data_IF_015825659709
#
_entry.id   IF_015825659709
#
_cell.length_a   1.000
_cell.length_b   1.000
_cell.length_c   1.000
_cell.angle_alpha   90.00
_cell.angle_beta   90.00
_cell.angle_gamma   90.00
#
_symmetry.space_group_name_H-M   'P 1'
#
loop_
_entity.id
_entity.type
_entity.pdbx_description
1 polymer ?
#
# COMPACT_ATOMS: atom_id res chain seq x y z
N UNK A 1 -0.22 12.62 -4.86
CA UNK A 1 0.23 14.58 -4.50
C UNK A 1 -0.70 14.86 -3.65
N UNK A 2 -0.22 15.72 -2.52
CA UNK A 2 -0.65 16.38 -1.82
C UNK A 2 -0.47 18.24 -1.36
N UNK A 3 -1.44 18.57 -0.76
CA UNK A 3 -1.00 20.05 0.21
C UNK A 3 -1.17 19.95 1.53
N UNK A 4 -0.04 20.68 2.31
CA UNK A 4 -0.19 20.71 3.83
C UNK A 4 0.17 22.22 3.60
N UNK A 5 -0.26 22.62 4.81
CA UNK A 5 -0.73 24.09 5.52
C UNK A 5 1.30 24.21 5.63
N UNK A 6 1.55 25.56 5.20
CA UNK A 6 2.85 25.71 6.04
C UNK A 6 3.53 25.72 7.44
N UNK A 7 2.51 26.19 8.01
CA UNK A 7 2.99 26.01 9.55
C UNK A 7 2.85 24.51 9.88
N UNK A 8 2.80 23.81 9.56
CA UNK A 8 2.27 21.83 9.89
C UNK A 8 3.73 21.59 9.37
N UNK A 9 4.51 22.02 7.98
CA UNK A 9 5.74 21.75 7.84
C UNK A 9 6.49 22.59 7.63
N UNK A 10 6.93 23.63 8.66
CA UNK A 10 8.07 24.48 8.41
C UNK A 10 9.23 24.44 7.85
N UNK A 11 9.95 24.31 6.72
CA UNK A 11 11.17 24.14 6.37
C UNK A 11 12.20 24.93 7.06
N UNK A 12 12.80 24.54 7.80
CA UNK A 12 13.97 25.37 8.77
C UNK A 12 13.54 26.86 9.13
N UNK A 13 12.48 26.64 9.66
CA UNK A 13 11.95 28.13 9.99
C UNK A 13 12.08 29.53 9.14
N UNK A 14 11.94 29.53 7.54
CA UNK A 14 12.45 30.04 6.78
C UNK A 14 11.04 30.71 6.03
N UNK A 15 10.58 31.86 6.26
CA UNK A 15 9.51 32.35 5.06
C UNK A 15 9.33 32.04 4.16
N UNK A 16 9.05 31.29 2.67
CA UNK A 16 9.02 30.95 1.61
C UNK A 16 7.82 31.44 0.85
N UNK A 17 7.24 32.44 1.54
CA UNK A 17 6.00 33.10 0.89
C UNK A 17 4.39 32.65 0.21
N UNK A 18 4.41 31.68 0.88
CA UNK A 18 3.18 31.05 0.75
C UNK A 18 2.52 30.47 1.98
N UNK A 19 0.92 30.21 2.01
CA UNK A 19 0.71 29.53 3.31
C UNK A 19 0.69 27.93 3.13
N UNK A 20 0.98 27.12 1.52
CA UNK A 20 0.54 26.10 1.73
C UNK A 20 1.86 25.15 1.12
N UNK A 21 2.42 23.92 1.22
CA UNK A 21 3.30 23.46 0.27
C UNK A 21 2.73 22.16 -0.59
N UNK A 22 3.07 22.46 -1.97
CA UNK A 22 2.60 21.16 -2.38
C UNK A 22 3.55 19.97 -2.22
N UNK A 23 2.91 18.85 -2.51
CA UNK A 23 4.04 17.49 -1.86
C UNK A 23 3.86 16.48 -3.03
N UNK A 24 4.56 15.53 -3.31
CA UNK A 24 4.65 14.12 -3.39
C UNK A 24 4.37 13.27 -2.14
N UNK A 25 2.73 12.71 -2.37
CA UNK A 25 3.12 11.32 -1.42
C UNK A 25 3.80 9.81 -2.04
N UNK A 26 5.31 9.50 -1.45
CA UNK A 26 5.40 8.27 -1.94
C UNK A 26 4.78 7.32 -1.10
N UNK A 27 3.73 6.51 -1.53
CA UNK A 27 3.69 5.26 -1.78
C UNK A 27 4.54 4.04 -1.52
N UNK A 28 4.82 3.46 -0.99
CA UNK A 28 5.57 2.26 -0.57
C UNK A 28 4.40 1.16 -1.12
N UNK A 29 5.19 0.61 -2.37
CA UNK A 29 4.98 -0.61 -2.77
C UNK A 29 5.57 -1.97 -2.06
N UNK A 30 4.84 -3.11 -1.73
CA UNK A 30 5.24 -4.21 -1.11
C UNK A 30 4.68 -5.16 -2.14
N UNK A 31 6.32 -5.60 -2.26
CA UNK A 31 6.20 -6.71 -3.30
C UNK A 31 7.36 -7.97 -2.99
N UNK A 32 6.59 -9.29 -3.15
CA UNK A 32 7.06 -10.17 -2.54
C UNK A 32 8.16 -11.14 -3.30
N UNK A 33 9.06 -11.70 -2.80
CA UNK A 33 9.91 -12.58 -3.39
C UNK A 33 8.66 -13.96 -4.25
N UNK A 34 9.13 -14.15 -5.46
CA UNK A 34 8.15 -15.33 -5.46
C UNK A 34 7.87 -16.62 -5.36
N UNK A 35 9.41 -16.97 -3.85
CA UNK A 35 9.53 -18.27 -3.48
C UNK A 35 8.99 -17.85 -2.33
N UNK A 36 8.64 -16.95 -1.76
CA UNK A 36 8.04 -16.45 -0.20
C UNK A 36 6.84 -17.56 0.06
N UNK A 37 7.09 -17.84 0.98
CA UNK A 37 5.75 -18.78 1.71
C UNK A 37 4.78 -18.55 1.50
N UNK A 38 3.65 -19.00 0.39
CA UNK A 38 2.60 -18.69 -0.01
C UNK A 38 1.30 -18.43 1.70
N UNK A 39 1.48 -19.43 2.52
CA UNK A 39 0.82 -19.26 3.57
C UNK A 39 0.82 -17.78 4.23
N UNK A 40 2.70 -17.22 4.30
CA UNK A 40 2.62 -16.47 5.67
C UNK A 40 1.85 -14.94 4.31
N UNK A 41 1.96 -14.98 3.30
CA UNK A 41 1.77 -13.91 2.06
C UNK A 41 0.64 -13.61 2.18
N UNK A 42 -0.44 -14.67 2.41
CA UNK A 42 -1.73 -14.50 2.75
C UNK A 42 -2.18 -14.10 3.70
N UNK A 43 -1.29 -14.50 4.92
CA UNK A 43 -1.81 -14.09 6.21
C UNK A 43 -1.56 -12.42 6.80
N UNK A 44 -0.31 -12.22 5.78
CA UNK A 44 0.21 -11.26 5.55
C UNK A 44 -0.98 -9.88 5.61
N UNK A 45 -1.26 -10.39 3.97
CA UNK A 45 -2.35 -9.88 3.71
C UNK A 45 -3.66 -9.56 4.40
N UNK A 46 -4.15 -10.43 5.21
CA UNK A 46 -5.01 -10.66 6.12
C UNK A 46 -4.82 -9.85 7.43
N UNK A 47 -3.69 -9.78 7.64
CA UNK A 47 -3.41 -9.04 8.65
C UNK A 47 -3.49 -7.07 8.39
N UNK A 48 -2.71 -7.30 7.57
CA UNK A 48 -2.43 -5.52 6.88
C UNK A 48 -4.32 -5.38 6.83
N UNK A 49 -4.96 -5.47 6.13
CA UNK A 49 -6.37 -5.26 5.57
C UNK A 49 -7.27 -5.24 7.15
N UNK A 50 -7.61 -6.83 8.08
CA UNK A 50 -7.97 -6.55 8.95
C UNK A 50 -7.76 -5.61 10.22
N UNK A 51 -6.42 -5.32 10.11
CA UNK A 51 -6.23 -4.27 11.25
C UNK A 51 -5.13 -2.78 10.80
N UNK A 52 -5.74 -2.78 9.73
CA UNK A 52 -5.31 -1.22 9.01
C UNK A 52 -5.36 -0.17 9.96
N UNK A 53 -6.02 -0.06 10.46
CA UNK A 53 -6.25 1.20 11.72
C UNK A 53 -5.45 1.37 12.72
N UNK A 54 -4.82 -0.57 12.81
CA UNK A 54 -3.70 -0.10 13.91
C UNK A 54 -2.49 -0.48 13.08
N UNK A 55 -2.40 -0.70 12.30
CA UNK A 55 -0.97 -0.56 11.30
C UNK A 55 -0.90 1.35 11.20
N UNK A 56 -1.71 1.73 10.88
CA UNK A 56 -1.69 3.30 10.46
C UNK A 56 -1.74 4.45 11.61
N UNK A 57 -2.26 3.86 12.84
CA UNK A 57 -2.20 4.65 14.40
C UNK A 57 -0.57 4.32 14.59
N UNK A 58 0.34 3.50 14.62
CA UNK A 58 1.80 3.26 14.67
C UNK A 58 2.76 3.92 13.72
N UNK A 59 2.00 3.82 12.40
CA UNK A 59 3.00 4.32 11.39
C UNK A 59 2.22 5.18 10.29
N UNK A 60 1.64 6.49 10.49
CA UNK A 60 0.61 7.25 9.63
C UNK A 60 1.25 7.45 8.05
N UNK A 61 2.76 6.71 7.71
CA UNK A 61 3.17 6.37 6.60
C UNK A 61 3.14 5.17 5.80
N UNK A 62 2.22 4.63 6.38
CA UNK A 62 1.72 3.50 5.76
C UNK A 62 0.74 3.64 4.72
N UNK A 63 0.48 2.66 3.82
CA UNK A 63 -0.66 2.58 3.07
C UNK A 63 -2.10 2.53 3.72
N UNK A 64 -3.27 3.56 3.88
CA UNK A 64 -4.47 3.72 4.67
C UNK A 64 -5.00 3.14 3.43
N UNK A 65 -6.06 2.08 3.49
CA UNK A 65 -6.69 0.81 2.93
C UNK A 65 -8.16 0.43 3.69
N UNK A 66 -9.25 1.80 2.86
CA UNK A 66 -10.89 1.19 3.05
C UNK A 66 -11.17 0.22 2.62
N UNK A 67 -11.07 -1.03 1.62
CA UNK A 67 -11.10 -2.05 1.35
C UNK A 67 -9.95 -3.10 0.90
N UNK A 68 -10.35 -3.93 0.73
CA UNK A 68 -9.82 -5.50 -0.33
C UNK A 68 -9.12 -4.63 -1.31
N UNK A 69 -10.17 -4.24 -2.20
CA UNK A 69 -10.01 -3.91 -3.40
C UNK A 69 -9.00 -2.43 -3.60
N UNK A 70 -9.32 -1.63 -2.02
CA UNK A 70 -8.11 -0.24 -2.00
C UNK A 70 -6.75 -1.54 -1.99
N UNK A 71 -6.51 -1.90 -1.22
CA UNK A 71 -5.58 -3.02 -0.88
C UNK A 71 -4.74 -3.20 -2.46
N UNK A 72 -5.10 -4.09 -3.35
CA UNK A 72 -4.86 -4.38 -4.43
C UNK A 72 -4.73 -3.17 -5.37
N UNK A 73 -5.51 -2.12 -5.23
CA UNK A 73 -4.65 -1.06 -6.23
C UNK A 73 -3.31 -0.39 -6.28
N UNK A 74 -2.85 -0.91 -4.99
CA UNK A 74 -1.49 -1.14 -5.06
C UNK A 74 -0.37 -1.50 -6.04
N UNK A 75 -0.78 -2.57 -6.55
CA UNK A 75 -0.50 -3.43 -7.24
C UNK A 75 0.02 -2.96 -8.61
N UNK A 76 1.36 -3.41 -9.29
CA UNK A 76 1.67 -2.47 -10.74
C UNK A 76 1.57 -3.72 -11.61
N UNK A 77 1.02 -3.52 -12.79
CA UNK A 77 1.08 -4.32 -14.10
C UNK A 77 1.97 -5.36 -14.52
N UNK A 78 2.89 -4.69 -14.26
CA UNK A 78 4.49 -5.21 -15.18
C UNK A 78 5.10 -6.15 -13.86
N UNK A 79 4.45 -6.48 -12.54
CA UNK A 79 5.28 -6.87 -11.61
C UNK A 79 4.23 -8.25 -10.68
N UNK A 80 4.36 -9.70 -11.38
CA UNK A 80 2.91 -10.47 -10.93
C UNK A 80 3.17 -10.00 -9.74
N UNK A 81 1.48 -10.44 -9.16
CA UNK A 81 1.39 -10.86 -8.10
C UNK A 81 1.35 -12.08 -7.33
N UNK A 82 2.11 -12.07 -6.23
CA UNK A 82 2.31 -13.35 -5.15
C UNK A 82 0.92 -13.94 -4.99
N UNK A 83 1.13 -15.65 -5.53
CA UNK A 83 0.02 -16.39 -5.20
C UNK A 83 -1.01 -16.31 -3.87
N UNK A 84 0.01 -15.89 -2.75
CA UNK A 84 -0.48 -16.32 -1.55
C UNK A 84 -1.15 -14.79 -0.81
N UNK A 85 -0.91 -13.67 -2.10
CA UNK A 85 -1.76 -12.37 -2.02
C UNK A 85 -3.09 -12.63 -2.93
N UNK A 86 -2.70 -13.34 -4.54
CA UNK A 86 -3.53 -13.84 -5.36
C UNK A 86 -4.54 -14.86 -4.69
N UNK A 87 -4.32 -15.28 -3.98
CA UNK A 87 -5.37 -16.25 -3.40
C UNK A 87 -6.44 -15.46 -2.16
N UNK A 88 -5.78 -14.50 -1.16
CA UNK A 88 -6.06 -13.44 -0.40
C UNK A 88 -6.98 -12.97 -1.62
N UNK A 89 -7.10 -12.11 -2.48
CA UNK A 89 -7.74 -11.23 -3.04
C UNK A 89 -9.12 -11.76 -3.65
N UNK A 90 -8.97 -13.43 -4.32
CA UNK A 90 -9.91 -14.07 -4.64
C UNK A 90 -10.56 -14.72 -3.38
N UNK A 91 -10.47 -14.82 -2.61
CA UNK A 91 -11.00 -15.30 -1.52
C UNK A 91 -11.96 -14.41 -0.53
N UNK A 92 -11.40 -13.32 -0.99
CA UNK A 92 -12.63 -11.70 -1.13
C UNK A 92 -13.06 -11.17 -2.02
N UNK A 93 -12.79 -11.41 -3.09
CA UNK A 93 -13.93 -11.27 -4.33
C UNK A 93 -13.59 -9.84 -5.07
N UNK A 94 -11.98 -9.44 -4.59
CA UNK A 94 -11.67 -8.19 -4.90
C UNK A 94 -10.56 -8.42 -5.77
N UNK A 95 -10.09 -9.88 -6.80
CA UNK A 95 -9.01 -10.15 -7.70
C UNK A 95 -9.45 -9.42 -8.85
N UNK A 96 -8.20 -8.80 -9.86
CA UNK A 96 -8.72 -8.25 -10.90
C UNK A 96 -7.89 -9.46 -11.97
N UNK A 97 -8.74 -9.74 -12.62
CA UNK A 97 -8.18 -10.56 -14.06
C UNK A 97 -7.18 -10.28 -15.25
N UNK A 98 -7.27 -9.02 -15.17
CA UNK A 98 -5.92 -8.01 -15.76
C UNK A 98 -4.74 -8.15 -15.21
N UNK A 99 -4.16 -8.39 -14.48
CA UNK A 99 -3.03 -9.11 -13.37
C UNK A 99 -2.70 -10.16 -13.61
N UNK A 100 -1.42 -10.14 -13.63
CA UNK A 100 -0.74 -11.79 -13.53
C UNK A 100 -0.14 -12.20 -12.53
N UNK A 101 -0.49 -13.36 -11.57
CA UNK A 101 -0.41 -14.03 -10.99
C UNK A 101 1.04 -14.45 -11.49
N UNK A 102 1.35 -14.76 -9.52
CA UNK A 102 3.37 -14.91 -10.18
C UNK A 102 3.31 -16.47 -10.11
N UNK A 103 4.23 -16.75 -10.84
CA UNK A 103 4.64 -18.49 -10.92
C UNK A 103 5.58 -18.74 -9.89
N UNK A 104 4.91 -19.93 -9.00
CA UNK A 104 5.88 -21.02 -8.43
C UNK A 104 7.22 -21.50 -9.21
N UNK A 105 8.14 -21.44 -8.46
CA UNK A 105 9.22 -22.57 -9.22
C UNK A 105 8.92 -23.87 -9.11
#
# INVERSE_FOLDING_TARGET
>A
TGTTSYDDWAIAGTDIGTDEVFHWNLEVNYTFNPEANPDAVYELCRVVDEHNDTVNEGEAQFNDFESTSDMLGSARENIPVHRGAVQYYRDNDAWDDSLTEGESP
#
